data_IF_073953478979
#
_entry.id   IF_073953478979
#
_cell.length_a   1.000
_cell.length_b   1.000
_cell.length_c   1.000
_cell.angle_alpha   90.00
_cell.angle_beta   90.00
_cell.angle_gamma   90.00
#
_symmetry.space_group_name_H-M   'P 1'
#
loop_
_entity.id
_entity.type
_entity.pdbx_description
1 polymer ?
#
# COMPACT_ATOMS: atom_id res chain seq x y z
N UNK A 1 1.82 -21.89 10.79
CA UNK A 1 1.85 -20.77 10.92
C UNK A 1 3.32 -20.19 9.85
N UNK A 2 3.28 -19.49 9.15
CA UNK A 2 4.24 -19.13 7.93
C UNK A 2 4.30 -17.72 8.54
N UNK A 3 5.74 -17.60 8.78
CA UNK A 3 6.35 -16.34 9.30
C UNK A 3 6.88 -15.54 8.18
N UNK A 4 7.73 -14.43 7.74
CA UNK A 4 7.89 -14.04 6.76
C UNK A 4 7.96 -12.83 7.04
N UNK A 5 8.61 -12.08 5.13
CA UNK A 5 8.49 -10.73 4.53
C UNK A 5 7.54 -10.42 3.10
N UNK A 6 6.96 -9.60 3.96
CA UNK A 6 6.20 -8.85 2.95
C UNK A 6 6.58 -7.52 2.06
N UNK A 7 6.99 -8.00 0.69
CA UNK A 7 7.73 -6.45 0.73
C UNK A 7 6.72 -5.85 -0.38
N UNK A 8 6.52 -4.86 -0.58
CA UNK A 8 5.47 -3.90 -1.11
C UNK A 8 5.88 -3.01 -2.15
N UNK A 9 5.74 -3.21 -3.48
CA UNK A 9 6.29 -2.36 -4.16
C UNK A 9 5.44 -1.43 -4.27
N UNK A 10 4.97 0.16 -4.11
CA UNK A 10 4.08 1.30 -4.01
C UNK A 10 4.83 2.07 -5.70
N UNK A 11 4.10 1.48 -6.91
CA UNK A 11 4.25 2.43 -7.65
C UNK A 11 3.55 3.99 -7.88
N UNK A 12 2.42 3.89 -8.09
CA UNK A 12 1.61 4.92 -7.98
C UNK A 12 0.00 4.90 -8.12
N UNK A 13 -0.71 6.37 -8.26
CA UNK A 13 -2.06 5.69 -8.40
C UNK A 13 -2.37 6.76 -9.71
N UNK A 14 -3.63 6.03 -10.34
CA UNK A 14 -4.64 7.47 -11.16
C UNK A 14 -5.83 7.56 -10.89
N UNK A 15 -6.10 8.71 -11.70
CA UNK A 15 -7.53 8.99 -11.27
C UNK A 15 -7.83 9.48 -9.99
N UNK A 16 -7.02 9.60 -9.15
CA UNK A 16 -7.47 10.20 -7.87
C UNK A 16 -8.97 11.02 -7.96
N UNK A 17 -9.92 11.04 -7.48
CA UNK A 17 -10.63 11.89 -7.20
C UNK A 17 -10.16 12.82 -5.99
N UNK A 18 -10.33 14.19 -6.63
CA UNK A 18 -9.46 15.19 -6.69
C UNK A 18 -10.58 16.09 -5.69
N UNK A 19 -9.92 16.02 -4.05
CA UNK A 19 -10.84 17.11 -3.29
C UNK A 19 -10.28 18.54 -3.47
N UNK A 20 -9.66 18.98 -4.09
CA UNK A 20 -9.18 20.18 -4.64
C UNK A 20 -9.31 21.23 -6.04
N UNK A 21 -10.07 21.46 -6.36
CA UNK A 21 -11.19 21.87 -7.27
C UNK A 21 -9.89 23.16 -8.26
N UNK A 22 -8.69 24.04 -7.04
CA UNK A 22 -8.36 25.08 -7.86
C UNK A 22 -6.94 25.13 -7.14
N UNK A 23 -6.17 23.24 -6.03
CA UNK A 23 -4.71 23.43 -6.38
C UNK A 23 -4.36 22.15 -6.95
N UNK A 24 -3.14 22.02 -7.23
CA UNK A 24 -2.73 20.41 -7.27
C UNK A 24 -2.68 19.99 -6.09
N UNK A 25 -2.91 18.88 -6.25
CA UNK A 25 -2.84 17.08 -5.18
C UNK A 25 -1.11 17.21 -4.84
N UNK A 26 -0.94 17.22 -3.63
CA UNK A 26 0.25 16.56 -3.25
C UNK A 26 0.15 15.35 -2.08
N UNK A 27 -0.31 14.24 -3.05
CA UNK A 27 -1.03 12.66 -1.99
C UNK A 27 0.80 12.16 -1.94
N UNK A 28 0.26 11.06 -0.83
CA UNK A 28 1.10 10.18 -0.09
C UNK A 28 -0.03 9.17 0.62
N UNK A 29 1.10 8.00 0.72
CA UNK A 29 0.23 6.94 1.03
C UNK A 29 0.83 6.49 2.38
N UNK A 30 -0.31 5.55 3.43
CA UNK A 30 0.16 5.15 4.57
C UNK A 30 -0.59 3.97 4.16
N UNK A 31 1.23 3.28 3.93
CA UNK A 31 0.25 1.52 4.13
C UNK A 31 0.66 0.48 5.33
N UNK A 32 -0.32 -0.21 5.69
CA UNK A 32 -0.77 -0.87 7.04
C UNK A 32 -0.84 -2.03 7.03
N UNK A 33 -0.27 -2.92 7.60
CA UNK A 33 -0.23 -4.27 7.81
C UNK A 33 -0.41 -4.55 9.21
N UNK A 34 -1.42 -5.27 9.67
CA UNK A 34 -1.34 -5.41 11.17
C UNK A 34 -1.29 -3.80 12.12
N UNK A 35 -0.61 -4.50 13.05
CA UNK A 35 0.17 -3.10 13.71
C UNK A 35 0.97 -2.38 13.26
N UNK A 36 1.76 -2.72 12.47
CA UNK A 36 2.55 -2.16 11.61
C UNK A 36 2.17 -1.34 10.30
N UNK A 37 2.62 0.38 10.39
CA UNK A 37 1.95 1.21 9.98
C UNK A 37 3.73 1.73 8.80
N UNK A 38 3.57 2.20 7.61
CA UNK A 38 4.77 3.14 6.65
C UNK A 38 3.81 4.14 6.05
N UNK A 39 4.75 5.27 5.88
CA UNK A 39 4.20 6.02 5.04
C UNK A 39 5.30 6.47 3.81
N UNK A 40 4.48 7.05 2.55
CA UNK A 40 5.82 7.40 1.40
C UNK A 40 6.42 8.67 1.86
N UNK A 41 6.97 9.13 0.91
CA UNK A 41 7.12 10.19 0.18
C UNK A 41 5.73 11.10 -0.16
N UNK A 42 5.90 12.48 -0.20
CA UNK A 42 4.94 12.71 -0.80
C UNK A 42 5.13 13.43 -2.15
N UNK A 43 4.08 12.88 -2.93
CA UNK A 43 4.31 13.29 -4.51
C UNK A 43 3.84 14.74 -5.09
N UNK A 44 4.39 15.60 -4.68
CA UNK A 44 4.57 16.90 -4.48
C UNK A 44 4.34 17.47 -6.40
N UNK A 45 3.32 18.29 -6.48
CA UNK A 45 2.71 18.40 -7.60
C UNK A 45 1.93 17.70 -8.74
N UNK A 46 1.81 16.15 -7.96
CA UNK A 46 1.36 15.24 -8.79
C UNK A 46 0.14 14.86 -9.34
N UNK A 47 -0.51 15.74 -8.65
CA UNK A 47 -2.43 15.67 -8.88
C UNK A 47 -2.79 14.67 -8.56
N UNK A 48 -3.83 14.02 -9.53
CA UNK A 48 -4.74 12.80 -9.55
C UNK A 48 -3.52 11.35 -9.69
N UNK A 49 -2.53 11.84 -10.33
CA UNK A 49 -1.55 10.88 -10.79
C UNK A 49 -0.59 10.41 -10.15
N UNK A 50 -0.04 10.31 -9.00
CA UNK A 50 0.90 10.12 -8.44
C UNK A 50 2.11 9.02 -9.19
N UNK A 51 3.75 8.68 -9.24
CA UNK A 51 4.40 7.88 -9.04
C UNK A 51 5.45 8.47 -7.58
N UNK A 52 5.36 7.21 -6.87
CA UNK A 52 6.23 6.69 -5.52
C UNK A 52 7.42 6.00 -6.07
N UNK A 53 7.07 4.74 -7.09
CA UNK A 53 8.17 3.54 -7.12
C UNK A 53 9.12 3.72 -5.39
N UNK A 54 8.28 3.37 -4.21
CA UNK A 54 8.88 3.13 -3.00
C UNK A 54 8.69 1.33 -2.78
N UNK A 55 9.53 0.79 -2.25
CA UNK A 55 9.44 -0.15 -1.43
C UNK A 55 9.50 -0.10 0.12
N UNK A 56 8.34 -0.86 0.57
CA UNK A 56 8.09 -1.01 2.13
C UNK A 56 8.43 -2.49 2.56
N UNK A 57 8.51 -2.99 3.52
CA UNK A 57 9.02 -4.44 3.99
C UNK A 57 8.21 -4.11 5.27
N UNK A 58 7.19 -5.51 5.54
CA UNK A 58 6.56 -5.69 6.58
C UNK A 58 6.73 -7.10 7.16
N UNK A 59 7.21 -7.23 8.52
CA UNK A 59 7.15 -8.55 8.93
C UNK A 59 5.68 -9.27 9.05
N UNK A 60 5.43 -10.91 8.60
CA UNK A 60 4.39 -10.97 8.85
C UNK A 60 3.82 -12.08 8.71
N UNK A 61 2.96 -13.17 9.47
CA UNK A 61 2.06 -14.10 9.47
C UNK A 61 1.01 -14.32 8.58
N UNK A 62 0.91 -15.63 8.05
CA UNK A 62 -0.15 -16.06 7.71
C UNK A 62 -1.03 -15.69 7.90
N UNK A 63 -1.51 -15.04 9.27
CA UNK A 63 -3.05 -14.88 9.78
C UNK A 63 -2.80 -13.39 9.38
N UNK A 64 -2.24 -12.62 8.90
CA UNK A 64 -2.45 -11.30 8.66
C UNK A 64 -3.54 -11.10 7.01
N UNK A 65 -4.34 -11.04 6.91
CA UNK A 65 -5.37 -11.22 5.66
C UNK A 65 -5.29 -10.18 4.52
N UNK A 66 -4.78 -9.26 4.97
CA UNK A 66 -4.64 -7.69 4.04
C UNK A 66 -3.71 -6.97 4.44
N UNK A 67 -3.50 -6.33 3.46
CA UNK A 67 -2.61 -4.62 3.41
C UNK A 67 -3.48 -3.59 3.14
N UNK A 68 -4.05 -2.73 3.84
CA UNK A 68 -4.42 -1.83 3.89
C UNK A 68 -3.43 0.09 3.31
N UNK A 69 -4.24 0.82 2.52
CA UNK A 69 -3.45 1.06 1.64
C UNK A 69 -4.24 2.86 1.89
N UNK A 70 -4.09 3.62 2.87
CA UNK A 70 -4.74 4.88 3.03
C UNK A 70 -3.91 5.95 1.74
N UNK A 71 -4.78 6.83 1.34
CA UNK A 71 -4.70 8.03 0.44
C UNK A 71 -4.64 9.51 1.07
N UNK A 72 -3.96 9.84 1.25
CA UNK A 72 -3.89 11.19 2.15
C UNK A 72 -3.63 12.19 0.93
N UNK A 73 -4.27 13.63 0.87
CA UNK A 73 -3.48 14.88 0.49
C UNK A 73 -2.82 15.47 0.68
N UNK A 74 -1.22 16.17 1.12
CA UNK A 74 -1.07 16.70 2.27
C UNK A 74 -1.12 18.18 1.76
N UNK A 75 -1.88 18.94 3.19
CA UNK A 75 -1.85 20.36 3.18
C UNK A 75 -1.07 21.47 3.89
N UNK A 76 -0.49 22.72 3.49
CA UNK A 76 0.21 23.04 4.00
C UNK A 76 -0.90 23.77 4.84
N UNK A 77 -0.54 23.54 6.44
CA UNK A 77 -0.82 24.57 7.35
C UNK A 77 -2.86 24.31 7.96
N UNK A 78 -3.08 22.89 7.07
CA UNK A 78 -4.45 23.04 7.63
C UNK A 78 -4.02 20.74 8.32
N UNK A 79 -5.43 20.05 8.39
CA UNK A 79 -5.63 18.51 8.27
C UNK A 79 -5.06 17.94 6.90
N UNK A 80 -4.47 17.04 6.79
CA UNK A 80 -4.67 16.62 5.55
C UNK A 80 -5.56 15.22 5.18
N UNK A 81 -6.30 15.73 4.09
CA UNK A 81 -7.34 15.20 3.08
C UNK A 81 -7.16 14.07 2.75
N UNK A 82 -8.33 13.48 3.43
CA UNK A 82 -8.72 12.03 3.43
C UNK A 82 -9.21 11.73 1.34
N UNK A 83 -8.30 10.97 0.64
CA UNK A 83 -8.96 10.97 -0.64
C UNK A 83 -9.26 9.75 -0.90
N UNK A 84 -9.12 8.28 -0.05
CA UNK A 84 -9.65 7.31 -0.41
C UNK A 84 -8.69 6.29 0.40
N UNK A 85 -9.15 4.69 0.50
CA UNK A 85 -8.40 3.71 0.45
C UNK A 85 -8.42 2.25 -0.24
N UNK A 86 -7.34 1.84 -0.46
CA UNK A 86 -7.53 0.30 -0.97
C UNK A 86 -6.97 -0.61 0.04
N UNK A 87 -8.09 -1.96 0.01
CA UNK A 87 -7.74 -3.19 0.79
C UNK A 87 -7.26 -4.03 -0.15
N UNK A 88 -5.83 -4.61 -0.13
CA UNK A 88 -5.26 -5.81 -1.09
C UNK A 88 -5.21 -7.08 -0.15
N UNK A 89 -5.89 -8.35 -0.52
CA UNK A 89 -6.14 -9.71 0.02
C UNK A 89 -4.30 -10.08 -0.06
N UNK A 90 -4.10 -10.55 0.89
CA UNK A 90 -2.71 -11.18 0.78
C UNK A 90 -2.69 -13.13 0.59
N UNK A 91 -4.26 -13.28 0.49
CA UNK A 91 -4.27 -14.86 0.25
C UNK A 91 -3.49 -15.06 -1.19
N UNK A 92 -3.35 -14.67 -1.78
CA UNK A 92 -2.90 -14.86 -3.49
C UNK A 92 -1.21 -14.98 -2.94
N UNK A 93 -0.62 -14.02 -2.69
CA UNK A 93 1.19 -13.17 -2.26
C UNK A 93 1.61 -14.57 -1.66
N UNK A 94 0.63 -15.38 -0.40
CA UNK A 94 0.61 -16.44 -0.08
C UNK A 94 0.99 -17.94 -0.33
N UNK A 95 0.00 -17.82 -1.39
CA UNK A 95 0.07 -19.37 -2.28
C UNK A 95 1.32 -18.76 -3.40
N UNK A 96 1.43 -17.98 -4.27
CA UNK A 96 2.26 -17.59 -5.22
C UNK A 96 3.35 -17.29 -4.92
N UNK A 97 3.97 -16.37 -4.06
CA UNK A 97 4.91 -16.39 -3.61
C UNK A 97 5.32 -14.44 -4.08
N UNK A 98 4.34 -14.35 -5.55
CA UNK A 98 4.81 -13.01 -5.87
C UNK A 98 3.41 -12.75 -6.30
N UNK A 99 2.71 -11.37 -6.53
CA UNK A 99 1.59 -10.26 -7.35
C UNK A 99 2.60 -9.80 -8.04
N UNK A 100 2.56 -9.62 -9.34
CA UNK A 100 3.12 -8.48 -10.10
C UNK A 100 2.43 -7.31 -9.55
N UNK A 101 3.00 -6.36 -10.25
CA UNK A 101 2.28 -4.45 -10.62
C UNK A 101 0.87 -4.62 -10.77
N UNK A 102 -0.08 -4.45 -10.06
CA UNK A 102 -1.71 -4.96 -10.35
C UNK A 102 -2.28 -3.85 -9.70
N UNK A 103 -3.53 -3.65 -10.40
CA UNK A 103 -4.29 -2.25 -9.98
C UNK A 103 -5.27 -2.72 -8.97
N UNK A 104 -5.49 -1.78 -7.90
CA UNK A 104 -6.26 -1.76 -7.09
C UNK A 104 -7.47 -0.59 -7.06
N UNK A 105 -8.37 -1.11 -6.29
CA UNK A 105 -9.83 0.13 -6.43
C UNK A 105 -8.78 1.06 -4.97
N UNK A 106 -9.19 2.04 -5.43
CA UNK A 106 -9.34 3.08 -3.99
C UNK A 106 -10.85 3.64 -3.99
N UNK A 107 -11.12 3.24 -2.84
CA UNK A 107 -12.31 3.99 -2.33
C UNK A 107 -12.80 4.67 -1.47
N UNK A 108 -13.62 5.69 -1.02
CA UNK A 108 -14.14 5.87 -0.26
C UNK A 108 -15.36 5.72 0.63
N UNK A 109 -16.13 4.97 1.32
CA UNK A 109 -17.20 4.11 1.45
C UNK A 109 -17.08 3.18 0.46
N UNK A 110 -18.33 3.74 -0.46
CA UNK A 110 -18.46 2.56 -1.38
C UNK A 110 -18.52 3.64 -2.39
N UNK A 111 -17.98 4.57 -2.80
CA UNK A 111 -17.58 5.47 -3.89
C UNK A 111 -15.93 5.28 -4.27
N UNK A 112 -15.91 5.19 -6.05
CA UNK A 112 -14.91 4.91 -6.40
C UNK A 112 -14.23 5.83 -6.58
N UNK A 113 -12.82 6.56 -6.33
CA UNK A 113 -11.56 7.33 -5.75
C UNK A 113 -10.75 7.27 -6.86
N UNK A 114 -10.58 6.25 -7.74
CA UNK A 114 -9.26 5.45 -8.99
C UNK A 114 -8.74 4.79 -8.85
N UNK A 115 -7.46 4.55 -8.76
CA UNK A 115 -6.69 3.07 -8.49
C UNK A 115 -5.28 3.25 -8.36
N UNK A 116 -5.11 1.90 -7.24
CA UNK A 116 -3.06 2.26 -7.05
C UNK A 116 -2.85 0.84 -7.51
N UNK A 117 -1.37 1.00 -7.83
CA UNK A 117 -0.40 0.07 -8.73
C UNK A 117 0.52 -0.08 -7.54
N UNK A 118 0.18 -1.63 -7.31
CA UNK A 118 0.67 -2.10 -6.11
C UNK A 118 1.33 -3.56 -6.26
N UNK A 119 2.85 -3.95 -6.03
CA UNK A 119 3.32 -5.25 -6.17
C UNK A 119 3.55 -5.68 -5.03
N UNK A 120 3.60 -7.00 -5.08
CA UNK A 120 3.33 -7.89 -3.69
C UNK A 120 4.67 -9.00 -3.55
N UNK A 121 5.66 -8.96 -2.87
CA UNK A 121 6.40 -10.51 -2.63
C UNK A 121 6.59 -11.11 -1.40
N UNK A 122 6.19 -12.10 -1.09
CA UNK A 122 6.04 -12.67 0.12
C UNK A 122 7.33 -13.66 0.28
N UNK A 123 7.96 -13.71 1.25
CA UNK A 123 9.60 -14.61 1.74
C UNK A 123 9.32 -15.23 2.74
N UNK A 124 8.66 -16.51 2.89
CA UNK A 124 8.75 -17.15 4.15
C UNK A 124 10.15 -17.45 4.70
N UNK A 125 10.06 -17.19 6.43
CA UNK A 125 10.98 -17.28 7.03
C UNK A 125 10.94 -19.25 7.45
N UNK A 126 11.50 -20.07 6.91
CA UNK A 126 11.90 -21.14 7.69
C UNK A 126 12.69 -21.31 8.96
N UNK A 127 12.46 -21.59 9.80
CA UNK A 127 12.87 -21.96 11.47
C UNK A 127 14.39 -23.03 11.00
N UNK A 128 15.14 -22.81 10.61
CA UNK A 128 16.49 -23.81 10.37
C UNK A 128 16.38 -24.15 11.72
N UNK A 129 15.63 -25.42 12.44
CA UNK A 129 15.78 -26.77 13.20
C UNK A 129 17.23 -27.17 13.69
N UNK A 130 18.33 -26.48 14.30
CA UNK A 130 19.57 -27.35 14.39
C UNK A 130 19.33 -29.03 14.28
N UNK A 131 19.95 -29.40 13.20
CA UNK A 131 20.31 -30.25 12.97
C UNK A 131 21.18 -30.65 14.03
N UNK A 132 20.45 -31.57 14.73
CA UNK A 132 21.31 -32.11 16.20
C UNK A 132 21.86 -33.71 15.58
N UNK A 133 23.16 -33.57 14.67
CA UNK A 133 24.21 -34.82 14.06
C UNK A 133 24.17 -35.81 15.65
#
# INVERSE_FOLDING_TARGET
MVHGTLEVLLIGAKGLENTDYLCNMDPYAILKCRSQEQRSSIASGKGSNPEWNENFVFTVSDRATELLIKLLDSDTGSADDFVGEATIPLEAVYTEGSIPPTLYNVVKGEHYCGEIKVGLTFTPEWDMQPVII
#
